data_IF_890314960593
#
_entry.id   IF_890314960593
#
_cell.length_a   1.000
_cell.length_b   1.000
_cell.length_c   1.000
_cell.angle_alpha   90.00
_cell.angle_beta   90.00
_cell.angle_gamma   90.00
#
_symmetry.space_group_name_H-M   'P 1'
#
loop_
_entity.id
_entity.type
_entity.pdbx_description
1 polymer ?
#
# COMPACT_ATOMS: atom_id res chain seq x y z
N UNK A 1 -10.20 -11.82 65.63
CA UNK A 1 -9.36 -10.60 64.83
C UNK A 1 -9.22 -11.15 63.33
N UNK A 2 -10.58 -10.54 62.58
CA UNK A 2 -10.81 -10.91 61.12
C UNK A 2 -9.51 -10.26 60.48
N UNK A 3 -9.17 -10.89 59.45
CA UNK A 3 -7.81 -10.16 58.80
C UNK A 3 -8.49 -9.17 57.35
N UNK A 4 -7.96 -8.37 57.41
CA UNK A 4 -8.42 -7.43 56.09
C UNK A 4 -7.48 -7.61 55.29
N UNK A 5 -8.54 -8.54 54.34
CA UNK A 5 -7.33 -8.46 52.88
C UNK A 5 -8.47 -8.44 51.85
N UNK A 6 -8.28 -6.85 51.97
CA UNK A 6 -9.33 -5.49 51.57
C UNK A 6 -7.73 -4.79 50.57
N UNK A 7 -8.36 -4.77 49.26
CA UNK A 7 -7.68 -3.92 48.09
C UNK A 7 -6.22 -3.91 47.82
N UNK A 8 -5.10 -4.17 48.04
CA UNK A 8 -3.90 -4.18 47.49
C UNK A 8 -3.88 -4.98 46.26
N UNK A 9 -4.38 -5.91 46.73
CA UNK A 9 -3.89 -7.23 45.39
C UNK A 9 -4.96 -7.66 44.35
N UNK A 10 -5.71 -6.56 44.65
CA UNK A 10 -6.82 -6.49 43.39
C UNK A 10 -6.78 -4.82 42.54
N UNK A 11 -6.37 -4.24 43.19
CA UNK A 11 -5.87 -2.55 42.95
C UNK A 11 -4.60 -2.89 41.86
N UNK A 12 -3.81 -3.99 41.73
CA UNK A 12 -2.71 -4.54 41.20
C UNK A 12 -3.30 -5.06 40.59
N UNK A 13 -4.06 -5.59 39.76
CA UNK A 13 -4.39 -6.65 39.00
C UNK A 13 -4.81 -5.85 37.95
N UNK A 14 -6.10 -5.18 38.63
CA UNK A 14 -6.23 -4.34 37.87
C UNK A 14 -4.95 -3.16 37.00
N UNK A 15 -4.36 -2.40 37.62
CA UNK A 15 -3.88 -2.00 36.96
C UNK A 15 -2.36 -3.11 36.39
N UNK A 16 -2.25 -4.01 36.19
CA UNK A 16 -1.64 -4.68 35.55
C UNK A 16 -2.10 -5.36 34.40
N UNK A 17 -3.68 -5.70 34.52
CA UNK A 17 -4.37 -5.55 33.16
C UNK A 17 -4.53 -3.93 32.14
N UNK A 18 -4.71 -3.11 32.91
CA UNK A 18 -5.13 -1.71 32.20
C UNK A 18 -3.84 -1.34 31.60
N UNK A 19 -2.44 -1.97 32.04
CA UNK A 19 -1.16 -1.53 32.05
C UNK A 19 -1.03 -2.24 30.50
N UNK A 20 -1.48 -3.00 30.54
CA UNK A 20 -1.45 -4.90 29.15
C UNK A 20 -2.10 -3.81 27.90
N UNK A 21 -3.04 -3.84 28.11
CA UNK A 21 -4.35 -3.23 27.44
C UNK A 21 -3.71 -1.97 27.03
N UNK A 22 -3.24 -0.88 27.17
CA UNK A 22 -2.71 0.47 27.25
C UNK A 22 -1.90 0.24 26.45
N UNK A 23 -0.97 -0.94 26.87
CA UNK A 23 0.35 -1.06 25.86
C UNK A 23 0.07 -1.76 24.33
N UNK A 24 -1.02 -2.92 24.36
CA UNK A 24 -1.24 -3.24 23.39
C UNK A 24 -1.70 -2.03 22.33
N UNK A 25 -2.97 -1.52 23.10
CA UNK A 25 -3.23 0.01 22.35
C UNK A 25 -2.53 0.90 21.74
N UNK A 26 -1.35 1.34 22.20
CA UNK A 26 -0.54 2.15 21.93
C UNK A 26 0.16 1.50 20.52
N UNK A 27 0.81 0.31 20.87
CA UNK A 27 0.99 -0.65 19.87
C UNK A 27 0.67 -0.92 18.45
N UNK A 28 -1.12 -0.77 18.61
CA UNK A 28 -1.83 -0.84 17.54
C UNK A 28 -2.31 0.57 16.54
N UNK A 29 -1.88 1.58 17.05
CA UNK A 29 -1.82 3.06 17.20
C UNK A 29 -0.71 3.31 16.48
N UNK A 30 0.48 2.85 16.57
CA UNK A 30 1.90 3.11 16.65
C UNK A 30 2.00 2.02 14.71
N UNK A 31 1.63 0.99 14.65
CA UNK A 31 1.25 0.11 14.04
C UNK A 31 0.34 0.80 12.79
N UNK A 32 -0.71 1.00 13.29
CA UNK A 32 -1.36 1.52 12.17
C UNK A 32 -1.33 2.73 11.14
N UNK A 33 -0.84 4.10 12.41
CA UNK A 33 0.16 4.80 11.49
C UNK A 33 1.08 4.43 10.25
N UNK A 34 2.25 3.72 10.67
CA UNK A 34 3.29 2.83 9.87
C UNK A 34 2.34 2.64 8.51
N UNK A 35 1.24 2.02 8.63
CA UNK A 35 0.41 1.42 7.73
C UNK A 35 0.42 2.24 6.42
N UNK A 36 -0.67 3.49 7.30
CA UNK A 36 -0.62 4.60 6.65
C UNK A 36 0.49 5.30 5.44
N UNK A 37 1.73 5.17 6.68
CA UNK A 37 2.85 5.69 5.89
C UNK A 37 3.14 4.89 4.89
N UNK A 38 3.36 3.41 4.67
CA UNK A 38 3.43 2.31 3.43
C UNK A 38 2.43 2.78 2.47
N UNK A 39 0.91 3.11 2.67
CA UNK A 39 0.48 3.22 1.67
C UNK A 39 0.36 4.45 0.73
N UNK A 40 0.74 5.31 1.31
CA UNK A 40 1.02 6.69 1.26
C UNK A 40 2.40 6.53 0.18
N UNK A 41 3.18 5.73 0.42
CA UNK A 41 4.77 5.17 -0.40
C UNK A 41 4.39 4.13 -1.17
N UNK A 42 3.36 3.40 -1.39
CA UNK A 42 2.45 2.58 -2.32
C UNK A 42 1.75 3.67 -3.36
N UNK A 43 1.29 4.76 -3.19
CA UNK A 43 0.67 5.41 -4.27
C UNK A 43 1.83 5.79 -4.83
N UNK A 44 2.66 6.43 -3.99
CA UNK A 44 3.98 6.98 -4.93
C UNK A 44 4.58 6.53 -6.09
N UNK A 45 4.79 4.76 -5.50
CA UNK A 45 5.24 4.23 -6.37
C UNK A 45 4.27 3.46 -7.24
N UNK A 46 3.11 3.45 -7.29
CA UNK A 46 2.37 3.62 -8.39
C UNK A 46 2.34 4.68 -9.38
N UNK A 47 2.55 5.90 -8.89
CA UNK A 47 2.36 6.67 -9.78
C UNK A 47 3.54 6.80 -10.98
N UNK A 48 4.40 6.83 -9.75
CA UNK A 48 6.24 6.51 -10.66
C UNK A 48 6.07 5.81 -11.53
N UNK A 49 5.84 4.15 -11.06
CA UNK A 49 5.75 3.22 -12.14
C UNK A 49 4.61 3.69 -13.35
N UNK A 50 3.80 4.03 -13.16
CA UNK A 50 2.70 4.58 -14.67
C UNK A 50 3.18 5.06 -15.32
N UNK A 51 4.08 6.28 -14.55
CA UNK A 51 4.61 7.38 -15.49
C UNK A 51 5.74 6.71 -16.64
N UNK A 52 6.79 5.75 -15.31
CA UNK A 52 7.66 5.18 -16.35
C UNK A 52 6.78 3.92 -17.59
N UNK A 53 5.78 3.62 -17.06
CA UNK A 53 5.23 2.74 -18.06
C UNK A 53 5.19 3.64 -19.55
N UNK A 54 4.35 4.93 -19.36
CA UNK A 54 4.03 5.67 -20.27
C UNK A 54 5.57 6.22 -21.26
N UNK A 55 6.47 6.13 -20.64
CA UNK A 55 8.09 6.50 -21.23
C UNK A 55 8.71 4.91 -22.12
N UNK A 56 8.53 4.16 -21.31
CA UNK A 56 9.87 3.33 -21.21
C UNK A 56 9.12 2.11 -21.38
N UNK A 57 7.64 1.49 -21.78
CA UNK A 57 6.97 0.37 -21.36
C UNK A 57 6.78 -0.42 -20.13
N UNK A 58 6.37 -1.74 -20.11
CA UNK A 58 5.69 -2.31 -18.69
C UNK A 58 6.71 -2.91 -18.02
N UNK A 59 7.91 -2.72 -18.60
CA UNK A 59 9.12 -3.77 -18.00
C UNK A 59 10.11 -2.51 -16.97
N UNK A 60 9.97 -0.94 -17.85
CA UNK A 60 10.35 0.01 -16.72
C UNK A 60 9.34 0.45 -15.72
N UNK A 61 8.33 -0.03 -15.59
CA UNK A 61 7.35 0.39 -14.66
C UNK A 61 7.66 -0.83 -13.50
N UNK A 62 8.07 -2.24 -13.68
CA UNK A 62 8.16 -2.70 -12.43
C UNK A 62 9.49 -2.45 -11.99
N UNK A 63 10.36 -2.07 -12.72
CA UNK A 63 12.03 -2.16 -12.76
C UNK A 63 11.84 -0.92 -11.53
N UNK A 64 11.35 0.42 -11.71
CA UNK A 64 11.65 1.41 -11.00
C UNK A 64 10.79 1.19 -9.25
N UNK A 65 10.02 0.45 -9.26
CA UNK A 65 8.39 -0.10 -8.08
C UNK A 65 9.82 -0.98 -7.24
N UNK A 66 10.44 -1.90 -8.00
CA UNK A 66 10.92 -3.02 -7.55
C UNK A 66 12.92 -2.50 -6.96
N UNK A 67 13.45 -1.04 -7.33
CA UNK A 67 14.03 -0.93 -7.12
C UNK A 67 13.84 -0.46 -5.84
N UNK A 68 12.65 0.43 -5.53
CA UNK A 68 12.23 1.14 -4.52
C UNK A 68 12.17 0.16 -3.17
N UNK A 69 11.42 -0.83 -3.58
CA UNK A 69 10.87 -1.92 -2.52
C UNK A 69 10.49 -3.37 -3.11
N UNK A 70 11.84 -4.20 -3.20
CA UNK A 70 11.99 -4.95 -3.64
C UNK A 70 10.70 -6.45 -3.32
N UNK A 71 9.94 -6.24 -2.27
CA UNK A 71 8.89 -7.07 -1.71
C UNK A 71 7.41 -6.98 -2.48
N UNK A 72 8.14 -5.72 -2.94
CA UNK A 72 6.46 -5.33 -3.44
C UNK A 72 5.80 -6.13 -5.17
N UNK A 73 4.74 -6.29 -4.38
CA UNK A 73 4.09 -7.42 -5.89
C UNK A 73 3.37 -6.17 -6.86
N UNK A 74 3.98 -6.21 -7.99
CA UNK A 74 3.83 -4.87 -9.11
C UNK A 74 2.83 -6.02 -10.42
N UNK A 75 1.72 -5.12 -10.73
CA UNK A 75 1.18 -5.62 -11.78
C UNK A 75 0.77 -4.49 -12.46
N UNK A 76 1.12 -4.54 -14.03
CA UNK A 76 0.90 -3.98 -14.97
C UNK A 76 -0.28 -3.75 -16.07
N UNK A 77 -0.52 -3.05 -16.45
CA UNK A 77 -1.46 -3.45 -17.69
C UNK A 77 -2.16 -2.09 -18.68
N UNK A 78 -1.68 -2.55 -19.87
CA UNK A 78 -1.69 -1.54 -20.98
C UNK A 78 -3.22 -1.96 -21.51
N UNK A 79 -4.30 -0.84 -22.32
CA UNK A 79 -4.78 -0.93 -22.43
C UNK A 79 -6.01 0.33 -23.00
N UNK A 80 -7.13 0.40 -24.12
CA UNK A 80 -7.95 1.65 -23.25
C UNK A 80 -9.15 1.54 -22.05
N UNK A 81 -9.56 2.66 -21.94
CA UNK A 81 -9.88 3.02 -20.77
C UNK A 81 -11.78 1.81 -21.47
N UNK A 82 -12.17 0.65 -21.05
CA UNK A 82 -13.33 -0.05 -21.02
C UNK A 82 -12.82 -1.41 -21.37
N UNK A 83 -11.55 -1.46 -21.45
CA UNK A 83 -11.32 -3.84 -22.18
C UNK A 83 -11.57 -3.63 -23.10
N UNK A 84 -10.89 -3.30 -23.72
CA UNK A 84 -10.96 -3.92 -25.47
C UNK A 84 -9.82 -2.57 -26.02
N UNK A 85 -8.40 -2.66 -26.62
CA UNK A 85 -8.01 -1.63 -27.53
C UNK A 85 -9.13 -1.12 -28.20
N UNK A 86 -9.55 -0.19 -27.87
CA UNK A 86 -10.30 1.15 -29.02
C UNK A 86 -8.86 1.45 -29.84
N UNK A 87 -9.22 0.83 -31.04
CA UNK A 87 -8.36 1.23 -31.90
C UNK A 87 -8.39 2.51 -32.92
N UNK A 88 -9.45 3.57 -31.83
CA UNK A 88 -10.43 4.72 -32.42
C UNK A 88 -9.32 6.31 -32.11
N UNK A 89 -8.64 5.93 -31.04
CA UNK A 89 -8.24 7.10 -30.41
C UNK A 89 -6.34 6.96 -30.05
N UNK A 90 -6.07 5.84 -30.68
CA UNK A 90 -4.79 5.89 -30.67
C UNK A 90 -3.97 5.85 -28.77
N UNK A 91 -4.97 6.17 -27.81
CA UNK A 91 -3.85 6.69 -26.86
C UNK A 91 -3.75 5.01 -26.11
N UNK A 92 -2.74 4.77 -25.45
CA UNK A 92 -2.73 3.73 -24.57
C UNK A 92 -3.33 3.72 -23.38
N UNK A 93 -3.71 3.21 -22.31
CA UNK A 93 -3.75 3.71 -20.74
C UNK A 93 -2.95 2.77 -20.46
N UNK A 94 -1.78 3.26 -19.24
CA UNK A 94 -1.42 2.37 -18.56
C UNK A 94 -1.86 2.35 -16.79
N UNK A 95 -2.20 1.01 -16.37
CA UNK A 95 -2.63 0.94 -15.09
C UNK A 95 -1.38 0.10 -14.40
N UNK A 96 -0.86 0.74 -13.09
CA UNK A 96 -0.19 0.02 -12.31
C UNK A 96 -0.68 0.08 -11.15
N UNK A 97 -0.71 -1.55 -10.59
CA UNK A 97 -1.19 -2.15 -9.12
C UNK A 97 0.25 -1.99 -8.60
N UNK A 98 0.33 -1.54 -7.30
CA UNK A 98 1.49 -1.77 -6.11
C UNK A 98 0.86 -2.66 -4.81
N UNK A 99 1.16 -3.72 -4.80
CA UNK A 99 0.89 -4.18 -3.44
C UNK A 99 2.21 -4.29 -2.31
N UNK A 100 2.01 -3.92 -1.16
CA UNK A 100 3.17 -3.75 -0.54
C UNK A 100 2.90 -4.12 1.20
N UNK A 101 3.85 -5.03 1.89
CA UNK A 101 3.29 -5.66 3.29
C UNK A 101 3.04 -4.52 4.11
N UNK A 102 2.45 -4.08 4.58
CA UNK A 102 2.30 -3.23 5.43
C UNK A 102 1.96 -3.60 7.37
N UNK A 103 2.53 -3.17 8.22
CA UNK A 103 2.80 -3.77 9.75
C UNK A 103 1.21 -4.49 10.15
N UNK A 104 0.28 -4.25 9.60
CA UNK A 104 -0.86 -4.69 10.08
C UNK A 104 -1.64 -5.59 8.96
N UNK A 105 -1.45 -4.90 7.83
CA UNK A 105 -2.18 -5.80 6.95
C UNK A 105 -1.41 -4.99 5.32
N UNK A 106 -1.22 -6.10 4.18
CA UNK A 106 -1.06 -5.23 2.93
C UNK A 106 -1.57 -4.77 2.38
N UNK A 107 -0.85 -3.56 1.65
CA UNK A 107 -1.74 -1.96 1.31
C UNK A 107 -1.16 -2.07 -0.19
N UNK A 108 -2.38 -1.74 -0.82
CA UNK A 108 -2.32 -1.98 -2.31
C UNK A 108 -3.01 -0.24 -3.11
N UNK A 109 -2.43 -0.02 -3.64
CA UNK A 109 -2.55 1.51 -4.42
C UNK A 109 -2.34 1.42 -6.08
N UNK A 110 -3.46 2.23 -6.99
CA UNK A 110 -3.64 1.87 -8.04
C UNK A 110 -3.07 3.12 -8.35
N UNK A 111 -2.21 3.57 -10.04
CA UNK A 111 -2.39 4.51 -10.73
C UNK A 111 -2.43 4.48 -11.94
N UNK A 112 -3.40 5.28 -12.30
CA UNK A 112 -3.43 5.43 -13.98
C UNK A 112 -3.35 6.37 -14.84
N UNK A 113 -2.37 6.37 -15.87
CA UNK A 113 -1.54 7.57 -16.57
C UNK A 113 -2.19 6.91 -18.67
N UNK A 114 -2.52 7.94 -19.38
CA UNK A 114 -2.53 7.92 -20.26
C UNK A 114 -1.33 8.45 -21.43
N UNK A 115 -0.85 6.94 -21.85
CA UNK A 115 0.71 7.23 -23.03
C UNK A 115 0.10 7.90 -23.93
N UNK A 116 1.20 8.47 -24.75
CA UNK A 116 1.25 9.59 -25.63
C UNK A 116 0.80 8.34 -27.15
N UNK A 117 -0.04 9.05 -28.01
CA UNK A 117 -0.17 7.92 -28.89
C UNK A 117 0.87 7.29 -29.85
N UNK A 118 0.55 6.06 -29.85
CA UNK A 118 1.83 6.03 -30.84
C UNK A 118 1.50 5.72 -32.01
N UNK A 119 2.61 6.10 -33.28
CA UNK A 119 2.34 6.08 -34.85
C UNK A 119 2.33 4.95 -34.99
N UNK A 120 0.65 4.89 -35.33
CA UNK A 120 0.51 3.21 -35.85
C UNK A 120 1.49 3.43 -37.45
N UNK A 121 2.71 2.89 -37.75
CA UNK A 121 2.89 2.35 -38.89
C UNK A 121 1.97 1.00 -39.36
N UNK A 122 1.06 1.19 -40.15
CA UNK A 122 0.44 0.69 -41.24
C UNK A 122 1.18 -0.67 -41.94
#
# INVERSE_FOLDING_TARGET
MRGIYGDDGYVTVEAAIVFTALTAVIGTVIAGVLTVATYLGAVGMARDGARAAALGDLAAARSVVTEREPDALVTVTAGSPGGAPDSATGHLVYRVHVTVPGRLFDVSATAVIVGEPQDVQG
#
